data_IF_859830251178
#
_entry.id   IF_859830251178
#
_cell.length_a   1.000
_cell.length_b   1.000
_cell.length_c   1.000
_cell.angle_alpha   90.00
_cell.angle_beta   90.00
_cell.angle_gamma   90.00
#
_symmetry.space_group_name_H-M   'P 1'
#
loop_
_entity.id
_entity.type
_entity.pdbx_description
1 polymer ?
#
# COMPACT_ATOMS: atom_id res chain seq x y z
N UNK A 1 -23.10 43.77 -29.87
CA UNK A 1 -23.18 43.00 -30.92
C UNK A 1 -22.16 41.63 -30.46
N UNK A 2 -22.88 40.98 -30.44
CA UNK A 2 -22.43 39.76 -31.02
C UNK A 2 -21.11 39.21 -31.05
N UNK A 3 -20.40 37.96 -30.55
CA UNK A 3 -22.00 36.85 -30.70
C UNK A 3 -21.45 35.48 -29.93
N UNK A 4 -22.28 34.94 -29.25
CA UNK A 4 -22.58 33.48 -28.63
C UNK A 4 -22.11 32.52 -29.86
N UNK A 5 -20.91 31.32 -29.90
CA UNK A 5 -20.79 29.59 -30.17
C UNK A 5 -21.34 28.95 -29.28
N UNK A 6 -22.47 28.37 -29.63
CA UNK A 6 -22.77 26.92 -29.36
C UNK A 6 -22.22 26.03 -29.76
N UNK A 7 -21.21 25.03 -29.45
CA UNK A 7 -20.87 23.86 -30.25
C UNK A 7 -21.99 22.67 -29.63
N UNK A 8 -22.64 22.25 -30.63
CA UNK A 8 -23.75 21.00 -30.19
C UNK A 8 -23.51 19.87 -30.26
N UNK A 9 -23.67 18.89 -29.27
CA UNK A 9 -23.82 17.63 -28.77
C UNK A 9 -23.80 17.00 -30.45
N UNK A 10 -23.07 15.28 -30.74
CA UNK A 10 -23.66 14.81 -31.69
C UNK A 10 -23.14 13.10 -30.38
N UNK A 11 -24.40 12.98 -30.95
CA UNK A 11 -24.45 11.51 -30.49
C UNK A 11 -23.31 10.09 -31.22
N UNK A 12 -22.35 9.86 -30.34
CA UNK A 12 -21.86 8.43 -30.38
C UNK A 12 -22.76 7.43 -30.33
N UNK A 13 -22.86 6.78 -31.64
CA UNK A 13 -22.93 5.30 -32.13
C UNK A 13 -22.60 4.27 -30.86
N UNK A 14 -23.90 3.44 -31.12
CA UNK A 14 -23.85 2.09 -30.32
C UNK A 14 -22.87 1.31 -30.71
N UNK A 15 -21.72 0.76 -30.31
CA UNK A 15 -21.20 -0.50 -30.66
C UNK A 15 -21.67 -1.28 -30.00
N UNK A 16 -22.24 -2.39 -30.97
CA UNK A 16 -22.86 -3.68 -30.52
C UNK A 16 -22.42 -4.45 -29.32
N UNK A 17 -22.11 -5.04 -28.31
CA UNK A 17 -21.54 -6.15 -27.28
C UNK A 17 -21.26 -7.53 -28.04
N UNK A 18 -20.28 -7.84 -27.65
CA UNK A 18 -20.27 -9.32 -28.33
C UNK A 18 -20.64 -10.33 -27.34
N UNK A 19 -21.17 -11.56 -27.96
CA UNK A 19 -22.03 -12.38 -27.34
C UNK A 19 -21.28 -13.32 -26.26
N UNK A 20 -22.07 -13.86 -25.19
CA UNK A 20 -21.27 -14.73 -23.72
C UNK A 20 -20.46 -16.20 -24.98
N UNK A 21 -19.90 -16.48 -24.03
CA UNK A 21 -19.12 -17.67 -24.13
C UNK A 21 -19.96 -19.07 -23.96
N UNK A 22 -20.03 -20.20 -24.58
CA UNK A 22 -20.89 -20.75 -23.88
C UNK A 22 -20.68 -21.40 -22.63
N UNK A 23 -21.79 -21.82 -21.59
CA UNK A 23 -21.99 -22.77 -20.90
C UNK A 23 -21.28 -24.34 -21.12
N UNK A 24 -20.18 -24.51 -20.00
CA UNK A 24 -19.62 -25.64 -19.51
C UNK A 24 -20.59 -27.07 -19.20
N UNK A 25 -21.12 -27.26 -20.01
CA UNK A 25 -22.23 -28.28 -19.50
C UNK A 25 -21.50 -29.61 -18.41
N UNK A 26 -22.44 -29.40 -17.26
CA UNK A 26 -22.27 -30.87 -16.41
C UNK A 26 -22.46 -32.04 -17.18
N UNK A 27 -22.12 -33.03 -17.16
CA UNK A 27 -22.50 -34.39 -17.43
C UNK A 27 -21.83 -35.59 -16.88
N UNK A 28 -22.14 -36.58 -15.92
CA UNK A 28 -22.15 -37.42 -15.01
C UNK A 28 -21.26 -38.71 -15.95
N UNK A 29 -20.38 -39.31 -14.68
CA UNK A 29 -20.20 -40.65 -14.91
C UNK A 29 -19.52 -41.43 -13.68
N UNK A 30 -19.71 -41.85 -12.75
CA UNK A 30 -19.73 -43.00 -12.52
C UNK A 30 -18.51 -43.96 -12.28
N UNK A 31 -18.43 -44.12 -10.78
CA UNK A 31 -17.85 -45.46 -10.12
C UNK A 31 -16.82 -46.56 -11.08
N UNK A 32 -15.91 -46.27 -10.47
CA UNK A 32 -15.69 -48.22 -10.10
C UNK A 32 -14.44 -48.09 -8.97
N UNK A 33 -14.70 -48.86 -8.08
CA UNK A 33 -14.16 -49.79 -6.71
C UNK A 33 -12.73 -50.37 -7.51
N UNK A 34 -11.76 -50.26 -6.80
CA UNK A 34 -10.66 -51.78 -7.19
C UNK A 34 -9.87 -51.23 -5.85
N UNK A 35 -10.04 -52.76 -5.08
CA UNK A 35 -9.55 -52.78 -3.61
C UNK A 35 -8.48 -53.48 -3.98
N UNK A 36 -6.81 -53.27 -3.70
CA UNK A 36 -5.84 -53.85 -3.75
C UNK A 36 -5.03 -53.63 -2.07
N UNK A 37 -4.74 -54.86 -1.24
CA UNK A 37 -3.97 -54.42 -0.24
C UNK A 37 -2.61 -54.77 -0.74
N UNK A 38 -1.43 -54.13 -0.48
CA UNK A 38 -0.12 -54.95 -0.10
C UNK A 38 0.13 -54.30 0.75
N UNK A 39 0.34 -55.46 1.78
CA UNK A 39 1.33 -55.25 3.46
C UNK A 39 3.19 -55.35 3.04
N UNK A 40 3.29 -54.81 4.42
CA UNK A 40 4.71 -54.43 4.77
C UNK A 40 5.84 -55.23 4.15
N UNK A 41 6.92 -54.25 3.75
CA UNK A 41 8.09 -54.52 4.48
C UNK A 41 9.08 -53.74 5.06
N UNK A 42 10.06 -54.09 6.17
CA UNK A 42 10.66 -52.97 6.84
C UNK A 42 11.90 -52.72 6.20
N UNK A 43 12.52 -51.71 6.45
CA UNK A 43 14.43 -52.12 5.75
C UNK A 43 14.74 -50.24 6.37
N UNK A 44 15.72 -50.88 8.24
CA UNK A 44 16.17 -50.28 8.42
C UNK A 44 17.87 -49.92 7.68
N UNK A 45 17.74 -48.34 7.43
CA UNK A 45 19.21 -48.78 7.35
C UNK A 45 19.83 -47.26 8.13
N UNK A 46 20.77 -47.34 9.70
CA UNK A 46 21.63 -46.34 9.92
C UNK A 46 22.56 -45.74 9.65
N UNK A 47 22.28 -44.06 9.39
CA UNK A 47 22.94 -43.36 9.04
C UNK A 47 24.02 -42.33 10.06
N UNK A 48 24.49 -42.19 10.38
CA UNK A 48 25.00 -41.39 11.34
C UNK A 48 24.80 -40.34 11.92
N UNK A 49 25.09 -39.55 13.18
CA UNK A 49 24.83 -38.09 13.51
C UNK A 49 26.28 -37.60 13.60
N UNK A 50 25.91 -36.68 12.43
CA UNK A 50 27.11 -35.84 13.24
C UNK A 50 26.10 -34.47 13.85
N UNK A 51 27.21 -33.77 14.91
CA UNK A 51 26.70 -32.76 15.74
C UNK A 51 26.01 -31.66 15.21
N UNK A 52 24.67 -31.48 15.20
CA UNK A 52 24.38 -30.16 15.08
C UNK A 52 24.35 -29.59 15.72
N UNK A 53 25.42 -28.02 16.12
CA UNK A 53 24.80 -27.49 17.20
C UNK A 53 23.79 -26.53 17.22
N UNK A 54 22.79 -26.31 18.01
CA UNK A 54 21.59 -25.84 18.69
C UNK A 54 21.45 -24.32 18.16
N UNK A 55 20.93 -24.29 17.00
CA UNK A 55 20.41 -22.83 16.11
C UNK A 55 19.19 -22.67 16.90
N UNK A 56 19.52 -21.90 18.21
CA UNK A 56 18.47 -20.87 18.78
C UNK A 56 17.71 -20.45 17.66
N UNK A 57 16.00 -20.70 17.65
CA UNK A 57 15.45 -19.05 17.05
C UNK A 57 15.52 -18.17 17.58
N UNK A 58 15.79 -16.75 16.77
CA UNK A 58 16.31 -15.37 17.19
C UNK A 58 14.54 -15.34 18.29
N UNK A 59 15.33 -14.91 18.71
CA UNK A 59 13.81 -14.36 19.98
C UNK A 59 13.06 -13.40 19.15
N UNK A 60 11.91 -13.50 19.17
CA UNK A 60 10.65 -12.39 18.44
C UNK A 60 11.29 -11.14 19.08
N UNK A 61 11.69 -10.47 20.10
CA UNK A 61 12.20 -9.46 20.74
C UNK A 61 13.61 -9.02 19.53
N UNK A 62 14.45 -9.63 19.39
CA UNK A 62 15.61 -9.43 18.27
C UNK A 62 15.25 -9.41 17.15
N UNK A 63 14.18 -9.93 16.78
CA UNK A 63 13.95 -9.82 15.35
C UNK A 63 12.73 -8.52 15.06
N UNK A 64 12.28 -7.61 16.11
CA UNK A 64 11.70 -6.89 15.90
C UNK A 64 12.79 -5.55 16.17
N UNK A 65 14.04 -5.89 16.81
CA UNK A 65 14.99 -4.40 16.95
C UNK A 65 15.76 -4.58 15.42
N UNK A 66 15.47 -5.60 14.58
CA UNK A 66 16.30 -5.86 13.31
C UNK A 66 15.64 -4.73 12.42
N UNK A 67 14.14 -4.91 12.37
CA UNK A 67 13.09 -3.76 11.83
C UNK A 67 12.96 -2.54 12.01
N UNK A 68 12.78 -2.04 13.25
CA UNK A 68 12.80 -1.21 13.60
C UNK A 68 13.76 0.26 13.62
N UNK A 69 12.99 1.56 13.30
CA UNK A 69 13.87 2.54 12.77
C UNK A 69 14.81 2.75 14.13
N UNK A 70 16.47 2.63 13.65
CA UNK A 70 17.30 2.90 14.09
C UNK A 70 17.83 4.67 14.63
N UNK A 71 16.85 5.05 14.19
CA UNK A 71 17.05 6.64 14.44
C UNK A 71 16.42 7.60 15.70
N UNK A 72 17.20 7.88 16.32
CA UNK A 72 16.73 8.55 17.62
C UNK A 72 15.53 9.33 17.38
N UNK A 73 14.33 9.25 18.08
CA UNK A 73 13.36 9.71 18.14
C UNK A 73 13.20 11.16 18.07
N UNK A 74 13.01 11.91 17.54
CA UNK A 74 12.81 13.47 17.42
C UNK A 74 11.46 14.22 17.98
N UNK A 75 11.38 14.33 19.17
CA UNK A 75 10.50 14.73 19.99
C UNK A 75 10.55 16.46 19.71
N UNK A 76 11.43 17.37 19.04
CA UNK A 76 10.79 18.97 18.36
C UNK A 76 10.71 18.61 17.37
N UNK A 77 11.07 17.63 16.49
CA UNK A 77 9.91 17.82 15.14
C UNK A 77 8.76 16.97 15.25
N UNK A 78 8.47 16.00 16.30
CA UNK A 78 7.07 15.84 16.56
C UNK A 78 6.10 16.87 16.98
N UNK A 79 6.71 17.56 17.43
CA UNK A 79 6.02 18.57 18.32
C UNK A 79 5.60 19.88 17.22
N UNK A 80 6.88 20.05 16.18
CA UNK A 80 6.58 21.38 15.07
C UNK A 80 5.91 20.85 14.28
N UNK A 81 5.22 19.65 13.76
CA UNK A 81 4.39 19.20 13.03
C UNK A 81 3.06 18.31 13.40
N UNK A 82 3.01 18.21 14.84
CA UNK A 82 1.90 17.87 15.18
C UNK A 82 1.06 18.80 15.13
N UNK A 83 -0.33 18.53 14.23
CA UNK A 83 -1.41 19.34 14.00
C UNK A 83 -2.08 19.73 15.38
N UNK A 84 -1.84 20.99 16.02
CA UNK A 84 -2.30 21.00 16.96
C UNK A 84 -4.41 21.26 17.21
N UNK A 85 -4.90 21.08 16.34
CA UNK A 85 -6.28 20.99 16.06
C UNK A 85 -6.30 19.78 15.75
N UNK A 86 -5.95 18.23 15.41
CA UNK A 86 -6.50 17.05 15.16
C UNK A 86 -5.54 16.08 16.41
N UNK A 87 -4.40 16.80 16.72
CA UNK A 87 -3.20 15.76 17.28
C UNK A 87 -3.07 14.69 16.51
N UNK A 88 -2.82 14.83 15.46
CA UNK A 88 -2.40 14.41 14.62
C UNK A 88 -0.65 14.74 13.94
N UNK A 89 0.16 13.62 14.28
CA UNK A 89 1.24 13.53 13.88
C UNK A 89 1.87 12.91 12.14
N UNK A 90 2.17 12.92 11.14
CA UNK A 90 2.48 11.94 9.80
C UNK A 90 3.12 10.81 10.20
N UNK A 91 3.03 9.82 10.12
CA UNK A 91 3.75 8.54 10.57
C UNK A 91 5.42 8.70 9.42
N UNK A 92 6.22 7.68 10.84
CA UNK A 92 7.47 7.93 10.72
C UNK A 92 7.61 9.31 9.75
N UNK A 93 7.76 10.45 10.04
CA UNK A 93 8.03 11.44 9.76
C UNK A 93 9.37 11.79 9.03
N UNK A 94 10.48 11.31 10.24
CA UNK A 94 11.76 11.50 10.22
C UNK A 94 12.44 10.58 9.30
N UNK A 95 11.70 9.66 9.27
CA UNK A 95 12.70 8.70 8.28
C UNK A 95 12.32 8.83 6.92
N UNK A 96 11.10 9.59 6.88
CA UNK A 96 10.79 9.91 5.35
C UNK A 96 11.19 10.78 4.80
N UNK A 97 11.76 11.96 5.84
CA UNK A 97 12.83 12.85 5.45
C UNK A 97 14.32 12.47 5.60
N UNK A 98 15.03 11.88 6.04
CA UNK A 98 16.05 10.98 5.67
C UNK A 98 15.70 10.25 4.56
N UNK A 99 15.00 9.66 3.85
CA UNK A 99 14.77 9.01 2.52
C UNK A 99 14.47 9.91 1.86
N UNK A 100 14.57 10.66 1.88
CA UNK A 100 14.37 11.95 0.79
C UNK A 100 15.66 13.39 0.93
N UNK A 101 16.30 13.31 1.98
CA UNK A 101 17.29 14.30 2.56
C UNK A 101 18.55 14.19 2.08
N UNK A 102 18.96 13.05 1.30
CA UNK A 102 20.06 13.39 0.58
C UNK A 102 20.12 13.23 -1.28
N UNK A 103 18.98 13.65 -1.09
CA UNK A 103 18.40 13.91 -2.94
C UNK A 103 18.26 15.65 -2.60
N UNK A 104 18.77 15.95 -3.94
CA UNK A 104 18.45 16.96 -4.61
C UNK A 104 17.10 16.73 -5.26
N UNK A 105 15.75 17.20 -4.24
CA UNK A 105 14.48 17.61 -4.79
C UNK A 105 14.28 18.54 -5.74
N UNK A 106 14.13 18.60 -7.09
CA UNK A 106 13.42 19.60 -7.93
C UNK A 106 12.50 19.34 -8.15
N UNK A 107 11.76 18.07 -7.78
CA UNK A 107 10.11 17.75 -8.08
C UNK A 107 9.65 16.21 -6.92
N UNK A 108 9.07 16.94 -6.22
CA UNK A 108 8.34 16.03 -5.69
C UNK A 108 6.58 16.07 -5.52
N UNK A 109 6.47 14.72 -5.58
CA UNK A 109 5.01 14.24 -5.73
C UNK A 109 4.80 13.01 -4.28
N UNK A 110 3.46 14.32 -3.55
CA UNK A 110 2.66 13.76 -2.82
C UNK A 110 1.48 12.69 -3.10
N UNK A 111 1.36 11.27 -3.49
CA UNK A 111 0.07 10.75 -3.43
C UNK A 111 -1.00 10.24 -3.00
N UNK A 112 -0.67 10.59 -2.04
CA UNK A 112 -1.47 10.73 -0.63
C UNK A 112 -1.40 11.83 -0.04
N UNK A 113 -1.65 12.80 -0.52
CA UNK A 113 -1.69 14.56 0.33
C UNK A 113 -2.33 14.73 1.77
N UNK A 114 -3.55 13.97 1.71
CA UNK A 114 -4.31 14.06 3.24
C UNK A 114 -4.55 15.31 3.33
N UNK A 115 -4.00 15.71 5.19
CA UNK A 115 -4.06 16.60 5.48
C UNK A 115 -2.34 17.85 5.12
N UNK A 116 -2.16 17.44 4.05
CA UNK A 116 -0.56 18.14 3.47
C UNK A 116 0.14 17.46 4.60
N UNK A 117 0.01 16.82 5.82
CA UNK A 117 1.12 16.21 7.07
C UNK A 117 2.26 15.81 6.42
N UNK A 118 3.04 15.64 5.75
CA UNK A 118 4.31 14.88 5.15
C UNK A 118 4.48 16.11 4.28
N UNK A 119 3.98 16.72 3.15
CA UNK A 119 4.18 17.76 1.84
C UNK A 119 4.74 19.14 3.03
N UNK A 120 4.06 19.50 4.60
CA UNK A 120 4.87 20.23 4.95
C UNK A 120 6.28 20.16 5.62
N UNK A 121 6.16 19.19 6.06
CA UNK A 121 7.27 19.08 6.28
C UNK A 121 8.83 18.89 5.91
N UNK A 122 8.31 18.35 4.16
CA UNK A 122 9.12 17.96 3.31
C UNK A 122 9.89 19.34 2.54
N UNK A 123 8.87 20.53 2.52
CA UNK A 123 9.31 21.40 1.75
C UNK A 123 10.26 22.44 2.39
N UNK A 124 10.67 22.49 3.57
CA UNK A 124 11.90 22.68 4.26
C UNK A 124 12.94 22.36 3.81
N UNK A 125 13.07 21.03 3.35
CA UNK A 125 14.53 20.60 2.86
C UNK A 125 14.09 20.78 1.24
N UNK A 126 13.36 21.03 0.84
CA UNK A 126 12.98 21.02 -0.93
C UNK A 126 13.37 22.74 -1.23
N UNK A 127 13.17 23.78 -0.05
CA UNK A 127 13.21 25.03 -0.25
C UNK A 127 14.98 25.70 -0.58
N UNK A 128 15.79 24.61 0.12
CA UNK A 128 17.15 25.05 0.70
C UNK A 128 18.34 25.09 -0.24
N UNK A 129 17.76 24.75 -2.07
CA UNK A 129 19.34 24.28 -2.82
C UNK A 129 19.03 25.07 -4.27
N UNK A 130 17.58 25.38 -4.99
CA UNK A 130 17.13 25.74 -6.27
C UNK A 130 16.21 26.77 -6.54
N UNK A 131 16.35 26.95 -7.60
CA UNK A 131 15.48 27.68 -8.44
C UNK A 131 13.72 27.84 -8.67
N UNK A 132 13.51 26.29 -9.05
CA UNK A 132 12.62 25.74 -8.97
C UNK A 132 12.02 24.46 -8.56
N UNK A 133 11.67 24.56 -6.79
CA UNK A 133 11.47 23.16 -6.70
C UNK A 133 9.52 22.99 -7.20
N UNK A 134 9.45 21.77 -7.97
CA UNK A 134 7.73 21.41 -8.36
C UNK A 134 7.27 20.75 -7.32
N UNK A 135 6.18 20.89 -6.88
CA UNK A 135 5.33 19.89 -5.67
C UNK A 135 3.84 19.68 -6.91
N UNK A 136 3.81 18.19 -6.23
CA UNK A 136 2.25 18.22 -6.71
C UNK A 136 1.43 16.86 -5.98
N UNK A 137 0.62 17.56 -5.66
CA UNK A 137 -0.12 16.85 -4.49
C UNK A 137 -1.34 15.99 -4.68
N UNK A 138 -1.65 14.29 -4.31
CA UNK A 138 -3.19 14.38 -4.88
C UNK A 138 -3.76 13.42 -3.78
N UNK A 139 -4.91 13.42 -4.02
CA UNK A 139 -5.94 12.46 -3.19
C UNK A 139 -7.42 12.53 -3.68
N UNK A 140 -7.86 11.31 -3.09
CA UNK A 140 -9.80 11.11 -3.81
C UNK A 140 -10.45 11.78 -2.86
N UNK A 141 -10.24 12.38 -1.36
CA UNK A 141 -11.47 12.50 -0.41
C UNK A 141 -11.27 14.94 -1.34
N UNK A 142 -12.35 15.22 -1.67
CA UNK A 142 -12.25 16.24 -1.87
C UNK A 142 -12.38 17.52 -0.77
N UNK A 143 -12.95 16.43 0.28
CA UNK A 143 -13.00 17.49 1.82
C UNK A 143 -11.42 17.70 2.35
N UNK A 144 -10.92 16.62 2.43
CA UNK A 144 -9.53 16.55 2.91
C UNK A 144 -8.62 17.54 1.76
N UNK A 145 -8.68 17.14 0.97
CA UNK A 145 -7.94 17.99 -0.41
C UNK A 145 -8.20 19.55 -0.30
N UNK A 146 -9.13 20.60 0.23
CA UNK A 146 -9.40 21.60 0.51
C UNK A 146 -8.53 22.02 1.27
N UNK A 147 -8.97 21.05 2.28
CA UNK A 147 -8.15 21.88 3.45
C UNK A 147 -6.75 21.39 3.76
N UNK A 148 -5.71 20.44 2.51
CA UNK A 148 -4.58 20.59 3.05
C UNK A 148 -4.35 21.18 1.27
N UNK A 149 -4.97 21.84 0.53
CA UNK A 149 -5.00 23.34 -0.61
C UNK A 149 -4.45 24.50 0.19
N UNK A 150 -5.58 24.48 1.36
CA UNK A 150 -5.41 25.71 2.29
C UNK A 150 -4.06 25.73 2.86
N UNK A 151 -3.56 24.52 3.27
CA UNK A 151 -2.37 24.67 4.36
C UNK A 151 -1.29 25.12 3.20
N UNK A 152 -0.85 23.90 1.96
CA UNK A 152 0.11 24.37 1.05
C UNK A 152 -0.05 26.28 1.15
N UNK A 153 -1.25 26.80 0.53
CA UNK A 153 -1.13 27.87 0.13
C UNK A 153 -0.47 28.28 0.94
N UNK A 154 -1.27 28.82 2.17
CA UNK A 154 -0.10 28.98 3.59
C UNK A 154 0.96 29.20 3.80
N UNK A 155 1.54 28.08 3.26
CA UNK A 155 2.85 27.76 3.45
C UNK A 155 4.01 28.77 2.07
N UNK A 156 3.24 28.47 1.05
CA UNK A 156 3.37 29.06 -0.18
C UNK A 156 3.57 31.04 0.02
N UNK A 157 2.55 31.21 0.77
CA UNK A 157 2.49 32.77 0.98
C UNK A 157 3.25 32.99 2.34
N UNK A 158 3.82 32.46 3.28
CA UNK A 158 4.91 32.38 4.09
C UNK A 158 6.44 32.09 2.97
N UNK A 159 6.15 31.82 2.15
CA UNK A 159 8.00 31.71 1.30
C UNK A 159 8.49 33.15 0.74
N UNK A 160 8.90 33.93 1.02
CA UNK A 160 9.61 34.60 0.64
C UNK A 160 9.77 34.92 -0.67
N UNK A 161 10.83 33.64 -0.82
CA UNK A 161 11.54 33.53 -2.50
C UNK A 161 10.62 33.00 -3.77
N UNK A 162 9.23 32.78 -3.75
CA UNK A 162 8.29 32.52 -4.61
C UNK A 162 9.14 31.61 -5.44
N UNK A 163 9.40 31.11 -5.26
CA UNK A 163 10.20 29.68 -6.64
C UNK A 163 9.37 28.39 -6.15
N UNK A 164 8.42 28.02 -5.59
CA UNK A 164 7.65 26.76 -5.47
C UNK A 164 6.30 27.03 -6.41
N UNK A 165 6.61 26.08 -7.16
CA UNK A 165 4.98 26.02 -8.08
C UNK A 165 4.85 24.32 -7.24
N UNK A 166 3.34 24.75 -7.09
CA UNK A 166 2.58 23.64 -6.42
C UNK A 166 1.16 23.44 -7.05
N UNK A 167 0.83 21.94 -7.35
CA UNK A 167 -0.16 21.93 -7.96
C UNK A 167 -0.85 20.44 -6.84
N UNK A 168 -2.43 20.79 -7.05
CA UNK A 168 -3.01 20.11 -5.83
C UNK A 168 -4.33 19.63 -7.15
N UNK A 169 -4.47 17.67 -6.82
CA UNK A 169 -5.21 17.21 -7.72
C UNK A 169 -6.25 16.02 -6.81
N UNK A 170 -7.57 16.74 -7.22
CA UNK A 170 -8.54 15.26 -6.78
C UNK A 170 -8.44 14.18 -7.71
N UNK A 171 -7.50 12.93 -7.31
CA UNK A 171 -7.44 12.12 -8.25
C UNK A 171 -6.68 10.64 -7.56
N UNK A 172 -6.95 9.57 -7.40
CA UNK A 172 -6.72 8.63 -7.57
C UNK A 172 -5.12 8.57 -7.74
N UNK A 173 -4.07 8.18 -6.69
CA UNK A 173 -2.63 8.11 -7.70
C UNK A 173 -2.06 7.05 -8.46
N UNK A 174 -3.52 6.10 -8.61
CA UNK A 174 -3.21 5.59 -9.80
C UNK A 174 -3.25 6.09 -11.19
N UNK A 175 -3.41 7.15 -11.23
CA UNK A 175 -3.33 8.48 -12.73
C UNK A 175 -2.58 8.99 -12.23
N UNK A 176 -1.28 8.85 -11.56
CA UNK A 176 -0.10 9.34 -11.39
C UNK A 176 0.00 10.16 -12.91
N UNK A 177 0.47 9.29 -13.75
CA UNK A 177 1.19 9.48 -15.41
C UNK A 177 0.06 10.77 -16.08
N UNK A 178 -1.21 10.43 -15.98
CA UNK A 178 -2.25 11.48 -16.31
C UNK A 178 -1.70 12.94 -15.74
N UNK A 179 -1.49 12.98 -14.46
CA UNK A 179 -1.59 13.94 -13.89
C UNK A 179 -0.01 14.83 -13.73
N UNK A 180 0.76 13.97 -13.44
CA UNK A 180 2.05 14.62 -14.04
C UNK A 180 1.99 15.16 -15.47
N UNK A 181 1.91 14.79 -16.49
CA UNK A 181 1.60 15.32 -18.07
C UNK A 181 0.40 16.62 -18.53
N UNK A 182 -0.20 16.56 -16.98
CA UNK A 182 -1.37 17.61 -16.96
C UNK A 182 -0.73 18.76 -16.23
N UNK A 183 0.42 18.72 -15.62
CA UNK A 183 1.14 19.72 -15.12
C UNK A 183 2.21 20.16 -15.74
N UNK A 184 3.08 19.49 -16.21
CA UNK A 184 4.05 19.99 -17.72
C UNK A 184 4.17 17.97 -18.87
N UNK A 185 4.33 18.15 -19.33
CA UNK A 185 4.64 17.32 -20.46
C UNK A 185 5.61 16.77 -19.72
N UNK A 186 6.88 17.85 -19.81
CA UNK A 186 8.50 17.38 -19.77
C UNK A 186 8.31 16.62 -18.59
N UNK A 187 7.48 16.65 -17.80
CA UNK A 187 7.74 15.23 -16.41
C UNK A 187 7.53 14.09 -16.79
N UNK A 188 7.09 13.34 -17.86
CA UNK A 188 6.92 12.16 -18.08
C UNK A 188 8.02 12.00 -18.62
N UNK A 189 8.69 12.75 -18.97
CA UNK A 189 10.81 12.54 -20.18
C UNK A 189 11.91 12.56 -19.36
N UNK A 190 11.68 13.62 -18.50
CA UNK A 190 12.88 13.93 -17.26
C UNK A 190 12.34 13.23 -15.86
N UNK A 191 11.44 13.03 -15.98
CA UNK A 191 10.92 12.39 -14.34
C UNK A 191 10.99 13.06 -13.23
N UNK A 192 10.34 12.74 -11.65
CA UNK A 192 10.06 13.47 -10.79
C UNK A 192 11.58 12.65 -9.75
N UNK A 193 11.81 13.37 -9.17
CA UNK A 193 12.91 13.24 -8.12
C UNK A 193 12.31 12.53 -6.45
N UNK A 194 11.12 12.29 -6.47
CA UNK A 194 10.34 12.06 -5.19
C UNK A 194 9.03 11.59 -5.18
N UNK A 195 8.66 10.53 -5.16
CA UNK A 195 7.62 10.29 -4.94
C UNK A 195 7.12 9.31 -3.46
N UNK A 196 5.87 10.12 -2.51
CA UNK A 196 5.63 9.38 -1.31
C UNK A 196 4.35 8.98 -1.82
N UNK A 197 4.31 7.72 -1.15
CA UNK A 197 3.00 6.94 -0.74
C UNK A 197 2.44 6.59 0.63
N UNK A 198 1.58 7.34 1.25
CA UNK A 198 1.43 6.91 2.13
C UNK A 198 0.24 6.26 2.51
N UNK A 199 0.13 4.75 2.41
CA UNK A 199 -1.36 4.18 2.25
C UNK A 199 -2.50 4.15 3.49
N UNK A 200 -1.78 4.36 4.58
CA UNK A 200 -2.69 4.97 5.65
C UNK A 200 -3.80 5.72 5.59
N UNK A 201 -4.91 4.83 5.77
CA UNK A 201 -6.45 5.83 6.05
C UNK A 201 -6.21 6.67 7.06
N UNK A 202 -6.79 8.01 6.56
CA UNK A 202 -7.18 9.09 7.72
C UNK A 202 -7.88 8.95 8.43
N UNK A 203 -8.52 9.01 9.54
CA UNK A 203 -9.64 8.68 10.41
C UNK A 203 -10.72 9.02 9.98
N UNK A 204 -10.66 10.58 9.00
CA UNK A 204 -11.65 10.94 8.15
C UNK A 204 -12.43 10.11 6.99
N UNK A 205 -11.21 9.06 6.50
CA UNK A 205 -11.60 8.08 5.61
C UNK A 205 -12.16 6.83 6.67
N UNK A 206 -11.82 6.43 7.41
CA UNK A 206 -12.69 5.56 8.59
C UNK A 206 -14.13 5.88 8.90
N UNK A 207 -14.24 7.25 8.86
CA UNK A 207 -15.40 7.60 9.55
C UNK A 207 -16.50 7.86 8.39
N UNK A 208 -15.63 8.31 6.77
CA UNK A 208 -16.70 8.54 6.12
C UNK A 208 -17.17 7.11 5.09
N UNK A 209 -16.12 5.87 5.32
CA UNK A 209 -16.36 4.35 4.76
C UNK A 209 -17.22 3.99 5.59
N UNK A 210 -17.49 4.35 6.86
CA UNK A 210 -18.40 3.31 7.53
C UNK A 210 -19.73 3.51 7.26
N UNK A 211 -20.08 3.35 6.15
CA UNK A 211 -21.19 3.30 5.69
C UNK A 211 -21.55 2.83 3.85
N UNK A 212 -21.00 1.00 4.21
CA UNK A 212 -21.38 0.59 2.73
C UNK A 212 -21.28 1.01 1.28
N UNK A 213 -20.73 2.07 0.90
CA UNK A 213 -20.80 3.03 -0.42
C UNK A 213 -19.18 2.98 -0.27
N UNK A 214 -18.22 2.69 -1.10
CA UNK A 214 -17.19 2.80 -1.52
C UNK A 214 -17.35 3.34 -2.89
N UNK A 215 -17.50 4.54 -3.78
CA UNK A 215 -16.80 4.74 -4.84
C UNK A 215 -16.65 4.46 -6.18
N UNK A 216 -17.37 3.19 -6.01
CA UNK A 216 -17.39 2.02 -7.36
C UNK A 216 -19.00 2.05 -7.21
N UNK A 217 -19.56 1.55 -8.82
CA UNK A 217 -20.46 0.85 -8.83
C UNK A 217 -20.73 -0.26 -8.28
N UNK A 218 -20.22 -0.95 -7.13
CA UNK A 218 -20.34 -2.32 -6.46
C UNK A 218 -20.63 -1.60 -5.26
N UNK A 219 -21.78 -2.08 -4.10
CA UNK A 219 -21.43 -1.75 -3.30
C UNK A 219 -21.52 -3.23 -2.05
N UNK A 220 -20.47 -2.76 -0.89
CA UNK A 220 -20.75 -4.39 0.05
C UNK A 220 -21.91 -4.84 0.22
N UNK A 221 -22.71 -4.38 0.09
CA UNK A 221 -24.27 -5.31 0.39
C UNK A 221 -24.78 -6.38 -0.90
N UNK A 222 -23.65 -5.75 -1.91
CA UNK A 222 -23.71 -6.62 -2.82
C UNK A 222 -22.91 -7.78 -3.25
N UNK A 223 -21.86 -7.50 -2.56
CA UNK A 223 -20.74 -8.91 -2.44
C UNK A 223 -21.46 -9.57 -1.47
N UNK A 224 -22.36 -9.04 -0.26
CA UNK A 224 -22.55 -10.05 0.91
C UNK A 224 -23.64 -10.50 0.52
N UNK A 225 -24.75 -10.21 -0.17
CA UNK A 225 -25.97 -10.53 -0.65
C UNK A 225 -26.23 -11.45 -1.68
N UNK A 226 -25.25 -10.86 -2.83
CA UNK A 226 -25.19 -11.45 -4.08
C UNK A 226 -24.46 -12.09 -4.90
N UNK A 227 -23.07 -12.18 -4.47
CA UNK A 227 -21.98 -12.70 -4.99
C UNK A 227 -21.79 -14.25 -4.56
N UNK A 228 -21.31 -15.26 -5.21
CA UNK A 228 -21.14 -16.70 -5.13
C UNK A 228 -20.57 -16.79 -3.55
N UNK A 229 -20.99 -17.75 -2.59
CA UNK A 229 -20.18 -18.26 -1.26
C UNK A 229 -18.39 -18.43 -1.31
N UNK A 230 -18.24 -19.18 -2.41
CA UNK A 230 -16.74 -18.82 -2.29
C UNK A 230 -16.35 -17.93 -2.64
N UNK A 231 -16.76 -17.07 -3.39
CA UNK A 231 -15.75 -15.80 -3.60
C UNK A 231 -16.06 -14.82 -2.24
N UNK A 232 -17.13 -14.63 -1.37
CA UNK A 232 -17.23 -14.22 -0.25
C UNK A 232 -16.01 -14.87 0.84
N UNK A 233 -16.29 -16.25 0.78
CA UNK A 233 -14.73 -16.79 1.57
C UNK A 233 -13.47 -16.39 1.25
N UNK A 234 -13.35 -16.36 -0.36
CA UNK A 234 -11.99 -15.80 -1.12
C UNK A 234 -11.53 -14.63 -0.36
N UNK A 235 -12.57 -13.73 -0.16
CA UNK A 235 -12.29 -11.98 0.03
C UNK A 235 -11.76 -12.57 1.56
N UNK A 236 -12.96 -12.93 2.37
CA UNK A 236 -12.65 -13.23 3.91
C UNK A 236 -11.25 -13.83 4.08
N UNK A 237 -10.77 -14.71 3.35
CA UNK A 237 -9.48 -15.71 3.81
C UNK A 237 -8.27 -14.81 2.91
N UNK A 238 -8.46 -14.24 1.77
CA UNK A 238 -7.47 -13.43 1.17
C UNK A 238 -6.51 -12.07 1.56
N UNK A 239 -7.83 -11.42 1.44
CA UNK A 239 -8.02 -10.23 1.62
C UNK A 239 -8.20 -9.66 3.34
N UNK A 240 -8.91 -10.25 3.91
CA UNK A 240 -8.85 -10.26 5.28
C UNK A 240 -7.76 -11.06 6.37
N UNK A 241 -7.26 -12.23 5.26
CA UNK A 241 -6.32 -12.47 6.33
C UNK A 241 -6.80 -13.49 7.69
N UNK A 242 -8.04 -14.00 7.60
CA UNK A 242 -9.06 -13.88 8.49
C UNK A 242 -9.12 -15.67 9.09
N UNK A 243 -8.52 -16.16 9.96
CA UNK A 243 -8.67 -17.62 10.45
C UNK A 243 -10.17 -18.19 10.29
N UNK A 244 -10.46 -17.90 11.11
CA UNK A 244 -12.40 -18.54 10.97
C UNK A 244 -13.20 -17.52 9.85
N UNK A 245 -12.06 -17.42 8.55
CA UNK A 245 -13.31 -17.31 7.35
C UNK A 245 -14.07 -18.16 7.10
N UNK A 246 -14.13 -19.31 6.84
CA UNK A 246 -15.18 -20.26 6.43
C UNK A 246 -16.27 -20.37 7.29
N UNK A 247 -16.30 -20.29 8.12
CA UNK A 247 -17.62 -20.34 9.55
C UNK A 247 -17.80 -19.14 9.17
N UNK A 248 -17.05 -17.40 9.26
CA UNK A 248 -17.93 -16.40 8.97
C UNK A 248 -18.82 -16.54 7.72
N UNK A 249 -18.21 -17.10 6.54
CA UNK A 249 -18.75 -17.56 5.40
C UNK A 249 -20.05 -17.97 5.41
N UNK A 250 -20.04 -18.67 5.78
CA UNK A 250 -21.23 -19.45 6.58
C UNK A 250 -22.39 -18.88 7.22
N UNK A 251 -22.21 -17.88 8.25
CA UNK A 251 -23.00 -17.08 8.95
C UNK A 251 -23.59 -16.16 8.13
N UNK A 252 -22.42 -15.63 6.92
CA UNK A 252 -22.95 -14.56 6.50
C UNK A 252 -24.12 -15.18 5.03
N UNK A 253 -23.54 -16.41 4.67
CA UNK A 253 -24.52 -16.84 3.98
C UNK A 253 -26.01 -17.30 4.47
N UNK A 254 -25.93 -17.74 5.56
CA UNK A 254 -27.04 -18.02 6.50
C UNK A 254 -27.85 -16.55 6.74
N UNK A 255 -27.25 -15.91 7.16
CA UNK A 255 -27.54 -14.26 7.26
C UNK A 255 -28.56 -13.77 5.83
N UNK A 256 -27.90 -13.78 5.05
CA UNK A 256 -28.73 -13.72 3.15
C UNK A 256 -29.80 -13.91 3.08
N UNK A 257 -30.11 -15.33 3.52
CA UNK A 257 -31.13 -16.38 3.28
C UNK A 257 -32.53 -15.99 4.61
N UNK A 258 -31.94 -15.26 5.73
CA UNK A 258 -33.17 -14.54 6.51
C UNK A 258 -33.66 -13.05 6.30
N UNK A 259 -32.78 -12.33 6.35
CA UNK A 259 -33.19 -10.68 6.40
C UNK A 259 -31.99 -9.65 5.36
N UNK A 260 -30.98 -10.72 5.23
CA UNK A 260 -30.03 -10.08 3.92
C UNK A 260 -29.02 -9.12 5.50
N UNK A 261 -28.22 -8.68 4.93
CA UNK A 261 -27.12 -7.28 5.37
C UNK A 261 -27.41 -6.20 4.72
N UNK A 262 -27.94 -5.51 5.52
CA UNK A 262 -28.09 -3.99 5.05
C UNK A 262 -27.45 -2.49 5.27
N UNK A 263 -27.11 -3.06 6.52
CA UNK A 263 -26.38 -2.00 7.28
C UNK A 263 -24.80 -2.28 8.23
N UNK A 264 -23.86 -1.57 8.46
CA UNK A 264 -22.33 -1.88 8.77
C UNK A 264 -23.31 -2.41 10.32
N UNK A 265 -23.92 -2.00 11.09
CA UNK A 265 -24.33 -2.60 12.23
C UNK A 265 -24.88 -4.20 12.00
N UNK A 266 -25.19 -4.67 10.72
CA UNK A 266 -25.71 -5.98 10.87
C UNK A 266 -24.56 -6.74 10.70
N UNK A 267 -23.47 -6.40 10.02
CA UNK A 267 -22.36 -7.07 9.79
C UNK A 267 -21.56 -7.66 11.28
N UNK A 268 -21.27 -6.05 11.82
CA UNK A 268 -20.69 -6.12 13.34
C UNK A 268 -21.82 -7.49 13.99
N UNK A 269 -22.70 -7.22 14.23
CA UNK A 269 -23.43 -7.64 15.29
C UNK A 269 -23.42 -9.15 15.07
N UNK A 270 -23.19 -9.64 13.56
CA UNK A 270 -22.82 -11.04 12.51
C UNK A 270 -21.86 -11.61 13.26
N UNK A 271 -20.50 -10.50 12.80
CA UNK A 271 -19.13 -10.96 13.70
C UNK A 271 -19.21 -11.06 14.71
N UNK A 272 -19.68 -10.06 15.76
CA UNK A 272 -20.20 -10.01 17.06
C UNK A 272 -20.30 -12.04 17.71
N UNK A 273 -21.42 -12.44 17.00
CA UNK A 273 -22.03 -13.31 17.45
C UNK A 273 -21.22 -14.34 17.05
N UNK A 274 -20.92 -13.94 16.04
CA UNK A 274 -19.70 -15.59 15.45
C UNK A 274 -18.63 -15.69 16.02
N UNK A 275 -17.73 -14.65 16.25
CA UNK A 275 -16.76 -14.49 17.41
C UNK A 275 -16.32 -14.81 18.84
N UNK A 276 -17.94 -15.33 19.44
CA UNK A 276 -18.19 -15.62 20.72
C UNK A 276 -17.53 -16.70 21.36
N UNK A 277 -16.66 -17.36 20.88
CA UNK A 277 -15.99 -18.36 21.62
C UNK A 277 -14.07 -18.28 21.69
N UNK A 278 -13.73 -17.27 21.37
CA UNK A 278 -12.10 -17.27 21.25
C UNK A 278 -11.31 -15.74 21.63
N UNK A 279 -10.80 -15.38 22.40
CA UNK A 279 -10.01 -14.40 22.45
C UNK A 279 -10.78 -12.88 23.08
N UNK A 280 -12.00 -12.87 24.13
CA UNK A 280 -12.42 -11.78 24.34
C UNK A 280 -13.01 -10.95 23.74
N UNK A 281 -13.20 -9.45 23.67
CA UNK A 281 -13.90 -8.07 24.00
C UNK A 281 -12.85 -7.75 22.47
N UNK A 282 -11.22 -8.30 22.35
CA UNK A 282 -10.36 -7.69 22.04
C UNK A 282 -10.29 -8.85 20.48
N UNK A 283 -10.68 -10.12 20.71
CA UNK A 283 -10.86 -10.92 19.51
C UNK A 283 -12.03 -10.27 18.44
N UNK A 284 -13.31 -10.20 18.98
CA UNK A 284 -14.18 -10.03 18.00
C UNK A 284 -14.03 -8.75 17.01
N UNK A 285 -13.25 -7.94 18.07
CA UNK A 285 -13.06 -6.45 17.22
C UNK A 285 -12.06 -6.72 16.10
N UNK A 286 -10.77 -7.06 16.33
CA UNK A 286 -9.90 -7.88 15.49
C UNK A 286 -10.50 -8.57 14.15
N UNK A 287 -11.33 -9.42 14.15
CA UNK A 287 -12.23 -9.95 12.88
C UNK A 287 -13.01 -9.20 12.06
N UNK A 288 -13.82 -7.90 13.08
CA UNK A 288 -14.15 -7.12 12.18
C UNK A 288 -13.56 -6.47 11.50
N UNK A 289 -12.00 -5.41 11.84
CA UNK A 289 -11.44 -4.63 11.27
C UNK A 289 -11.03 -5.59 10.16
N UNK A 290 -10.81 -7.28 10.42
CA UNK A 290 -10.00 -8.00 9.00
C UNK A 290 -11.49 -7.97 7.87
N UNK A 291 -12.76 -8.23 8.39
CA UNK A 291 -13.63 -8.25 7.27
C UNK A 291 -14.14 -7.26 6.97
N UNK A 292 -14.48 -5.85 7.66
CA UNK A 292 -13.51 -4.82 6.84
C UNK A 292 -12.80 -4.23 6.07
N UNK A 293 -11.74 -4.80 6.43
CA UNK A 293 -10.71 -4.72 5.26
C UNK A 293 -10.77 -5.45 3.92
N UNK A 294 -11.27 -6.64 4.25
CA UNK A 294 -11.30 -7.41 2.76
C UNK A 294 -12.47 -7.11 2.22
N UNK A 295 -13.44 -6.67 2.68
CA UNK A 295 -14.48 -6.30 1.70
C UNK A 295 -14.14 -4.76 1.49
N UNK A 296 -13.57 -3.97 2.05
CA UNK A 296 -13.14 -2.18 1.27
C UNK A 296 -11.80 -2.51 0.44
N UNK A 297 -11.28 -3.59 0.35
CA UNK A 297 -9.85 -4.18 -0.89
C UNK A 297 -10.27 -4.63 -1.60
N UNK A 298 -11.61 -5.65 -1.37
CA UNK A 298 -12.73 -6.14 -2.60
C UNK A 298 -13.07 -5.04 -3.86
N UNK A 299 -14.02 -4.05 -2.61
CA UNK A 299 -14.74 -3.01 -3.28
C UNK A 299 -14.18 -2.08 -4.33
N UNK A 300 -12.79 -1.73 -3.85
CA UNK A 300 -11.98 -0.58 -4.70
C UNK A 300 -10.82 -1.66 -5.27
N UNK A 301 -10.81 -2.49 -5.72
CA UNK A 301 -9.83 -3.18 -6.00
C UNK A 301 -8.65 -2.94 -5.67
N UNK A 302 -8.16 -2.38 -4.10
CA UNK A 302 -7.24 -1.56 -3.14
C UNK A 302 -5.75 -2.26 -3.96
N UNK A 303 -5.61 -3.66 -3.83
CA UNK A 303 -4.52 -4.75 -4.09
C UNK A 303 -3.79 -4.07 -5.54
N UNK A 304 -4.50 -4.27 -6.79
CA UNK A 304 -4.48 -3.72 -8.27
C UNK A 304 -4.18 -2.64 -8.11
N UNK A 305 -5.50 -2.28 -8.06
CA UNK A 305 -5.20 -0.47 -7.77
C UNK A 305 -3.38 -0.29 -7.65
N UNK A 306 -3.10 -0.46 -6.28
CA UNK A 306 -1.58 -0.26 -5.74
C UNK A 306 -0.33 -0.85 -6.51
N UNK A 307 -0.76 -2.14 -6.85
CA UNK A 307 0.15 -2.80 -7.72
C UNK A 307 0.37 -1.87 -9.35
N UNK A 308 -0.78 -1.64 -10.04
CA UNK A 308 -0.22 -0.85 -11.25
C UNK A 308 0.20 0.94 -10.99
N UNK A 309 -0.08 1.45 -9.95
CA UNK A 309 0.07 2.15 -9.41
C UNK A 309 1.70 2.92 -8.62
N UNK A 310 2.44 1.19 -8.61
CA UNK A 310 3.41 1.16 -8.46
C UNK A 310 4.27 1.36 -9.65
N UNK A 311 3.85 0.22 -10.41
CA UNK A 311 4.86 0.75 -11.76
C UNK A 311 4.59 1.91 -12.08
N UNK A 312 3.69 2.60 -12.14
CA UNK A 312 3.65 4.02 -12.94
C UNK A 312 4.46 4.84 -12.04
N UNK A 313 4.29 4.83 -10.99
CA UNK A 313 4.54 5.29 -9.96
C UNK A 313 6.80 5.48 -10.50
N UNK A 314 7.07 4.03 -10.33
CA UNK A 314 8.12 3.80 -10.76
C UNK A 314 8.76 4.24 -12.63
N UNK A 315 7.70 4.54 -13.25
CA UNK A 315 8.44 4.77 -14.59
C UNK A 315 8.39 6.35 -14.72
N UNK A 316 7.65 6.91 -13.82
CA UNK A 316 8.04 8.30 -13.56
C UNK A 316 8.77 8.84 -13.07
N UNK A 317 9.64 8.03 -12.02
CA UNK A 317 10.69 8.72 -11.21
C UNK A 317 11.97 9.06 -12.23
N UNK A 318 12.58 10.05 -11.89
CA UNK A 318 13.87 10.30 -12.92
C UNK A 318 14.87 9.30 -12.23
N UNK A 319 16.46 9.31 -13.32
CA UNK A 319 17.59 8.36 -12.39
C UNK A 319 18.24 9.08 -11.73
N UNK A 320 18.28 8.69 -10.07
CA UNK A 320 18.28 8.40 -8.33
C UNK A 320 17.32 8.97 -8.39
N UNK A 321 16.31 9.07 -8.57
CA UNK A 321 14.71 9.49 -7.72
C UNK A 321 14.21 7.92 -7.00
N UNK A 322 13.43 8.67 -6.05
CA UNK A 322 13.01 7.64 -4.68
C UNK A 322 11.34 7.95 -5.08
N UNK A 323 11.41 6.05 -4.74
CA UNK A 323 9.91 6.04 -3.96
C UNK A 323 9.95 5.32 -2.61
N UNK A 324 9.11 6.20 -2.37
CA UNK A 324 8.98 5.89 -0.59
C UNK A 324 7.69 5.92 -0.42
N UNK A 325 6.91 4.62 0.01
CA UNK A 325 5.58 3.73 0.42
C UNK A 325 5.82 3.41 1.86
N UNK A 326 4.77 3.81 2.53
CA UNK A 326 4.24 3.48 3.87
C UNK A 326 2.83 2.78 4.00
N UNK A 327 3.50 1.62 4.37
CA UNK A 327 2.37 0.86 4.58
C UNK A 327 1.30 0.17 6.02
N UNK A 328 0.24 -0.44 5.99
CA UNK A 328 -0.30 -0.27 7.28
C UNK A 328 -0.63 -1.74 7.38
N UNK A 329 -0.75 -2.85 6.52
CA UNK A 329 -1.11 -3.64 6.89
C UNK A 329 0.17 -5.27 5.99
N UNK A 330 -0.22 -6.51 6.02
CA UNK A 330 0.82 -7.32 5.63
C UNK A 330 0.03 -6.96 3.96
N UNK A 331 -0.89 -7.39 3.98
CA UNK A 331 -0.65 -6.94 1.90
C UNK A 331 -0.47 -6.34 0.91
N UNK A 332 -0.65 -5.19 1.95
CA UNK A 332 -0.01 -3.80 1.01
C UNK A 332 1.42 -3.93 1.00
N UNK A 333 1.79 -4.41 2.33
CA UNK A 333 3.66 -4.46 2.61
C UNK A 333 3.99 -5.97 1.70
N UNK A 334 3.51 -6.66 1.21
CA UNK A 334 3.64 -7.62 0.19
C UNK A 334 3.74 -7.31 -1.09
N UNK A 335 2.65 -7.10 -1.28
CA UNK A 335 2.59 -6.43 -2.83
C UNK A 335 3.83 -5.48 -2.89
N UNK A 336 4.29 -4.13 -2.12
CA UNK A 336 5.02 -3.30 -2.10
C UNK A 336 6.43 -4.21 -2.33
N UNK A 337 6.83 -4.60 -1.30
CA UNK A 337 8.08 -5.89 -1.61
C UNK A 337 8.47 -6.37 -2.65
N UNK A 338 7.04 -7.25 -3.30
CA UNK A 338 7.07 -7.87 -4.23
C UNK A 338 7.08 -6.99 -5.77
N UNK A 339 6.61 -6.26 -5.68
CA UNK A 339 6.97 -5.06 -6.90
C UNK A 339 8.29 -4.65 -7.20
N UNK A 340 8.62 -4.16 -5.75
CA UNK A 340 9.98 -3.06 -5.97
C UNK A 340 11.13 -4.40 -6.52
N UNK A 341 10.82 -5.39 -5.89
CA UNK A 341 12.00 -6.91 -6.31
C UNK A 341 12.13 -7.24 -7.51
N UNK A 342 10.73 -7.27 -8.27
CA UNK A 342 10.31 -7.07 -9.82
C UNK A 342 10.92 -5.93 -10.46
N UNK A 343 10.68 -4.81 -10.06
CA UNK A 343 10.80 -3.58 -11.15
C UNK A 343 12.50 -4.06 -10.83
N UNK A 344 13.36 -4.13 -9.84
CA UNK A 344 14.97 -4.32 -10.16
C UNK A 344 14.90 -5.45 -10.75
N UNK A 345 14.52 -6.29 -10.32
CA UNK A 345 14.96 -7.88 -11.11
C UNK A 345 14.93 -7.76 -13.03
N UNK A 346 13.96 -7.52 -13.76
CA UNK A 346 13.49 -7.21 -15.01
C UNK A 346 14.33 -7.15 -16.09
N UNK A 347 14.98 -7.77 -16.80
CA UNK A 347 15.06 -8.09 -18.31
C UNK A 347 13.87 -9.33 -18.81
N UNK A 348 13.13 -8.65 -19.59
CA UNK A 348 12.56 -9.49 -20.81
C UNK A 348 13.28 -10.40 -22.05
N UNK A 349 14.16 -11.19 -22.21
CA UNK A 349 14.94 -12.01 -22.62
C UNK A 349 15.99 -11.88 -22.32
N UNK A 350 16.40 -13.45 -22.20
CA UNK A 350 17.22 -14.70 -22.20
C UNK A 350 17.03 -15.34 -20.98
N UNK A 351 16.85 -16.86 -21.57
CA UNK A 351 16.90 -17.79 -20.53
C UNK A 351 18.51 -18.18 -20.18
N UNK A 352 19.01 -17.77 -19.08
CA UNK A 352 20.38 -18.10 -18.72
C UNK A 352 20.30 -18.80 -17.00
N UNK A 353 20.45 -20.04 -16.93
CA UNK A 353 20.37 -20.70 -15.66
C UNK A 353 21.90 -20.73 -15.14
N UNK A 354 21.77 -19.13 -14.71
CA UNK A 354 23.34 -18.88 -13.87
C UNK A 354 23.02 -18.18 -12.24
N UNK A 355 23.85 -18.82 -11.59
CA UNK A 355 23.95 -19.31 -10.03
C UNK A 355 23.54 -17.85 -9.66
N UNK A 356 23.00 -17.43 -8.50
CA UNK A 356 22.86 -16.52 -7.86
C UNK A 356 24.24 -16.14 -7.02
N UNK A 357 25.70 -15.85 -7.91
CA UNK A 357 27.06 -15.60 -6.88
C UNK A 357 26.81 -14.61 -6.28
N UNK A 358 26.94 -14.63 -4.95
CA UNK A 358 27.69 -13.70 -3.90
C UNK A 358 28.73 -13.03 -4.47
N UNK A 359 28.47 -11.91 -5.32
CA UNK A 359 29.56 -10.83 -6.26
C UNK A 359 29.34 -9.67 -5.84
N UNK A 360 29.96 -9.37 -4.77
CA UNK A 360 30.25 -8.05 -3.88
C UNK A 360 31.62 -7.13 -4.42
N UNK A 361 30.90 -6.21 -5.10
CA UNK A 361 31.56 -5.44 -5.21
C UNK A 361 31.48 -3.47 -4.73
N UNK A 362 32.50 -3.48 -4.13
CA UNK A 362 32.55 -2.47 -2.80
C UNK A 362 32.56 -0.94 -3.98
N UNK A 363 32.23 -0.07 -3.91
CA UNK A 363 32.66 1.13 -4.93
C UNK A 363 31.49 2.52 -4.18
N UNK A 364 31.15 2.44 -2.93
CA UNK A 364 30.74 3.27 -2.22
C UNK A 364 31.44 4.45 -1.26
N UNK A 365 31.73 5.60 -1.78
CA UNK A 365 32.24 6.99 -1.14
C UNK A 365 31.43 6.75 0.19
N UNK A 366 31.87 6.10 1.45
CA UNK A 366 31.16 6.28 2.67
C UNK A 366 31.14 7.47 3.02
N UNK A 367 29.77 7.83 3.10
CA UNK A 367 29.11 9.46 3.81
C UNK A 367 28.05 8.67 4.87
N UNK A 368 28.47 8.65 6.02
CA UNK A 368 28.24 8.36 7.22
C UNK A 368 26.48 8.47 7.65
N UNK A 369 25.62 9.64 6.76
CA UNK A 369 24.47 9.95 6.73
C UNK A 369 24.13 8.31 6.53
N UNK A 370 24.24 7.71 5.72
CA UNK A 370 24.12 6.43 4.78
C UNK A 370 23.48 5.22 6.21
N UNK A 371 23.80 5.35 7.85
CA UNK A 371 23.65 4.21 8.44
C UNK A 371 22.37 3.02 8.42
N UNK A 372 21.18 3.19 7.41
CA UNK A 372 20.17 2.82 7.74
C UNK A 372 20.27 1.89 6.01
N UNK A 373 21.23 2.19 5.34
CA UNK A 373 21.43 1.34 4.26
C UNK A 373 22.18 0.22 4.22
N UNK A 374 22.60 -0.50 4.71
CA UNK A 374 23.11 -1.60 4.95
C UNK A 374 23.15 -3.00 4.55
N UNK A 375 21.50 -3.19 3.89
CA UNK A 375 20.99 -4.08 3.15
C UNK A 375 20.48 -3.44 2.44
N UNK A 376 21.01 -3.18 0.77
CA UNK A 376 20.72 -2.91 -0.39
C UNK A 376 19.70 -4.38 -1.24
N UNK A 377 19.41 -4.16 -1.85
CA UNK A 377 19.27 -5.28 -3.04
C UNK A 377 18.96 -4.01 -4.48
N UNK A 378 20.39 -4.03 -4.49
CA UNK A 378 20.60 -3.67 -6.49
C UNK A 378 20.21 -4.48 -7.57
N UNK A 379 19.39 -4.08 -8.61
CA UNK A 379 19.77 -4.72 -9.91
C UNK A 379 19.75 -3.89 -11.05
N UNK A 380 19.59 -3.99 -11.91
CA UNK A 380 19.60 -3.39 -13.39
C UNK A 380 18.58 -1.97 -13.50
N UNK A 381 17.81 -1.71 -13.14
CA UNK A 381 17.14 -0.44 -13.39
C UNK A 381 16.56 -0.14 -11.77
N UNK A 382 16.96 -0.34 -10.30
CA UNK A 382 17.17 0.42 -9.31
C UNK A 382 17.79 -0.33 -8.51
N UNK A 383 17.67 0.52 -7.24
CA UNK A 383 18.20 0.11 -5.77
C UNK A 383 17.00 -0.09 -4.80
N UNK A 384 16.95 -1.39 -4.06
CA UNK A 384 15.88 -1.33 -3.08
C UNK A 384 16.64 -0.87 -1.42
N UNK A 385 16.54 0.23 -1.34
CA UNK A 385 17.54 0.91 -0.44
C UNK A 385 17.12 -0.18 1.49
N UNK A 386 15.41 -0.48 1.33
CA UNK A 386 14.87 -0.56 2.48
C UNK A 386 14.82 -2.66 1.87
N UNK A 387 15.78 -3.64 2.45
CA UNK A 387 15.37 -5.07 2.27
C UNK A 387 14.33 -5.37 3.14
N UNK A 388 14.77 -5.03 4.31
CA UNK A 388 13.40 -5.04 4.71
C UNK A 388 12.91 -4.01 5.87
N UNK A 389 11.24 -3.84 5.49
CA UNK A 389 10.72 -2.39 5.94
C UNK A 389 11.62 -1.72 7.26
N UNK A 390 11.28 -0.43 7.68
CA UNK A 390 11.62 -0.03 8.31
C UNK A 390 10.15 0.26 9.17
N UNK A 391 10.16 0.03 10.04
CA UNK A 391 9.21 0.05 11.09
C UNK A 391 9.38 1.44 12.57
N UNK A 392 7.88 2.12 12.99
CA UNK A 392 8.43 2.65 13.68
C UNK A 392 8.98 2.73 15.19
N UNK A 393 9.64 3.89 15.99
CA UNK A 393 10.29 3.45 17.36
C UNK A 393 9.15 3.24 18.38
N UNK A 394 9.69 2.79 19.70
CA UNK A 394 8.56 2.77 20.29
C UNK A 394 7.91 3.77 21.38
N UNK A 395 8.61 4.92 21.00
CA UNK A 395 8.11 6.33 21.26
C UNK A 395 7.29 6.72 20.52
N UNK A 396 7.87 6.40 19.24
CA UNK A 396 6.36 6.86 18.59
C UNK A 396 5.19 6.16 18.83
N UNK A 397 5.37 4.68 18.58
CA UNK A 397 4.37 4.17 19.08
C UNK A 397 3.71 4.46 20.00
N UNK A 398 3.72 4.49 20.95
CA UNK A 398 3.46 5.45 22.42
C UNK A 398 2.53 6.23 22.33
N UNK A 399 3.32 7.51 21.44
CA UNK A 399 2.76 8.96 21.54
C UNK A 399 1.56 8.81 19.80
N UNK A 400 1.80 7.75 18.98
CA UNK A 400 0.67 8.03 17.86
C UNK A 400 0.82 6.37 17.49
N UNK A 401 -0.81 6.08 18.32
CA UNK A 401 -1.06 4.99 17.87
C UNK A 401 -1.37 4.19 16.53
N UNK A 402 -1.01 5.18 15.26
CA UNK A 402 -1.64 4.95 14.13
C UNK A 402 -0.13 4.28 13.23
N UNK A 403 0.99 4.86 13.63
CA UNK A 403 1.57 4.08 13.46
C UNK A 403 2.60 2.88 13.85
N UNK A 404 1.79 2.18 14.68
CA UNK A 404 1.59 0.97 15.13
C UNK A 404 2.02 -0.34 13.92
N UNK A 405 1.37 -0.41 12.87
CA UNK A 405 1.43 -1.24 12.09
C UNK A 405 2.59 -0.98 10.98
N UNK A 406 2.66 0.26 10.63
CA UNK A 406 3.18 0.88 9.87
C UNK A 406 4.98 0.36 9.43
N UNK A 407 4.97 0.06 8.19
CA UNK A 407 6.19 -0.27 7.06
C UNK A 407 6.68 0.52 6.28
N UNK A 408 7.61 1.23 6.31
CA UNK A 408 8.13 1.84 5.41
C UNK A 408 9.29 1.72 4.26
N UNK A 409 9.51 1.50 3.23
CA UNK A 409 9.92 0.94 2.03
C UNK A 409 10.53 1.85 0.93
N UNK A 410 11.50 2.02 0.50
CA UNK A 410 12.06 2.88 -0.38
C UNK A 410 13.16 2.26 -1.17
N UNK A 411 12.56 2.46 -2.60
CA UNK A 411 13.67 2.57 -3.87
C UNK A 411 13.84 2.77 -4.73
N UNK A 412 15.19 3.74 -4.91
CA UNK A 412 15.90 4.52 -5.93
C UNK A 412 16.13 3.83 -7.25
N UNK A 413 16.01 4.72 -7.96
CA UNK A 413 15.98 4.19 -9.49
C UNK A 413 17.31 5.00 -10.30
N UNK A 414 17.90 3.75 -11.12
CA UNK A 414 19.07 3.89 -11.42
C UNK A 414 18.65 4.90 -12.89
#
# INVERSE_FOLDING_TARGET
MATRRLFALRPARLLSLPPPAPRCRQGPAQHRRGLAAATLIKGSKKKQKEAAKPMTPPSPDRLKKRTRSGAKFDGGLYRRYADPARGHVPVMLGEVLDAFGTLHLRSFVDCTLGAAGHSAAVRPSLSQKLSVPLYVGMDVDPAVHDEARARIERLLAEDSRGNLEAYTHVRNFKYIKSVLGGVDENLLDVGVNGILMDLGMSSMQVRKCMPLSCLTNCRTEDILNSWPESEVGKILRDYGEESNWHFLQKQIVKARQSVGLHSTSDLVDLVRRASGRSGGREGWIKTATRVFQALRIAVNDELQTLEDALYACFDCLSSGGRLVVISFHSLEDRIVKQTFLDMVKKPEGDDDKGEISSGLSLLATESEAETWSKNRVQGRRGIVLTKRPITPTKEEEKLNRRCRSAKLRVLQKI
#
